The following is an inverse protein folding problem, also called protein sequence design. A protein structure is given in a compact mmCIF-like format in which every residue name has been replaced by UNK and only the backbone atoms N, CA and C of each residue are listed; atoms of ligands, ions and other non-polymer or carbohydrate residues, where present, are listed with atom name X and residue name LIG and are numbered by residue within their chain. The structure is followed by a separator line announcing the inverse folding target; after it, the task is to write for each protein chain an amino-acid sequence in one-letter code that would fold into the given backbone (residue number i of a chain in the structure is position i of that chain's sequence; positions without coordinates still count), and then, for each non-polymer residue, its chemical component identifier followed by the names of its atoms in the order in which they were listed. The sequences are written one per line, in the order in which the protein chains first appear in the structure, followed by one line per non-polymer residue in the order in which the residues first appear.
data_IF_306000223960
#
_entry.id   IF_306000223960
#
_cell.length_a   1.000
_cell.length_b   1.000
_cell.length_c   1.000
_cell.angle_alpha   90.00
_cell.angle_beta   90.00
_cell.angle_gamma   90.00
#
_symmetry.space_group_name_H-M   'P 1'
#
loop_
_entity.id
_entity.type
_entity.pdbx_description
1 polymer ?
#
# COMPACT_ATOMS: atom_id res chain seq x y z
N UNK A 1 19.33 7.21 -7.68
CA UNK A 1 19.19 5.89 -8.74
C UNK A 1 18.30 5.32 -7.96
N UNK A 2 16.87 5.52 -8.25
CA UNK A 2 15.34 4.94 -7.47
C UNK A 2 14.59 4.06 -8.36
N UNK A 3 14.49 4.75 -10.27
CA UNK A 3 13.89 3.68 -10.91
C UNK A 3 14.68 2.27 -10.73
N UNK A 4 14.24 1.27 -9.96
CA UNK A 4 14.25 -0.03 -10.22
C UNK A 4 13.63 -0.43 -10.96
N UNK A 5 13.71 -1.66 -11.74
CA UNK A 5 12.44 -2.28 -13.30
C UNK A 5 11.67 -3.07 -12.74
N UNK A 6 11.70 -2.85 -11.03
CA UNK A 6 10.58 -4.14 -10.55
C UNK A 6 10.34 -3.41 -9.04
N UNK A 7 11.00 -2.98 -8.21
CA UNK A 7 10.83 -2.81 -6.98
C UNK A 7 11.77 -0.99 -6.81
N UNK A 8 10.80 -0.13 -6.60
CA UNK A 8 12.48 1.05 -5.45
C UNK A 8 12.36 1.26 -4.58
N UNK A 9 13.79 1.51 -4.37
CA UNK A 9 13.90 1.39 -2.46
C UNK A 9 12.82 1.89 -1.31
N UNK A 10 11.83 3.08 -1.92
CA UNK A 10 11.31 3.33 -0.85
C UNK A 10 9.60 2.68 -0.92
N UNK A 11 9.58 1.71 -2.01
CA UNK A 11 8.58 0.50 -1.75
C UNK A 11 8.70 -0.33 -0.86
N UNK A 12 10.31 -1.04 -1.14
CA UNK A 12 10.83 -1.93 -0.27
C UNK A 12 10.81 -1.30 1.39
N UNK A 13 10.68 0.26 1.61
CA UNK A 13 10.54 0.42 2.90
C UNK A 13 9.23 0.72 3.58
N UNK A 14 8.54 0.66 2.39
CA UNK A 14 6.71 1.13 2.45
C UNK A 14 6.71 -0.50 3.03
N UNK A 15 6.93 -1.58 2.15
CA UNK A 15 6.93 -2.91 2.53
C UNK A 15 7.27 -3.22 4.26
N UNK A 16 8.12 -2.64 4.38
CA UNK A 16 8.42 -2.85 6.00
C UNK A 16 7.76 -1.83 6.84
N UNK A 17 7.50 -1.00 6.67
CA UNK A 17 6.57 -0.21 7.70
C UNK A 17 5.01 -1.18 7.85
N UNK A 18 4.35 -1.60 6.71
CA UNK A 18 3.55 -2.12 6.92
C UNK A 18 3.31 -3.52 7.53
N UNK A 19 4.51 -4.56 7.22
CA UNK A 19 4.72 -5.46 8.14
C UNK A 19 4.85 -5.32 9.54
N UNK A 20 6.36 -4.50 9.74
CA UNK A 20 6.15 -3.81 11.08
C UNK A 20 4.43 -3.52 12.17
N UNK A 21 3.83 -2.84 11.59
CA UNK A 21 2.77 -2.19 11.89
C UNK A 21 1.33 -3.46 11.69
N UNK A 22 1.63 -4.05 11.58
CA UNK A 22 0.61 -5.18 11.04
C UNK A 22 -0.69 -4.22 10.38
N UNK A 23 -0.48 -3.24 10.08
CA UNK A 23 -1.55 -2.35 9.63
C UNK A 23 -0.75 -1.78 8.10
N UNK A 24 -2.58 -1.73 7.71
CA UNK A 24 -2.39 -1.22 6.07
C UNK A 24 -2.36 0.64 6.07
N UNK A 25 -1.55 0.89 6.29
CA UNK A 25 -1.09 2.46 6.46
C UNK A 25 -0.46 3.01 5.15
N UNK A 26 -0.40 4.14 5.48
CA UNK A 26 -0.08 5.35 3.95
C UNK A 26 1.34 4.97 4.28
N UNK A 27 2.34 5.75 3.94
CA UNK A 27 3.88 5.78 4.28
C UNK A 27 4.29 6.36 4.43
N UNK A 28 5.00 5.93 6.22
CA UNK A 28 5.40 6.86 6.53
C UNK A 28 7.12 7.51 6.64
N UNK A 29 6.55 8.89 6.71
CA UNK A 29 7.99 9.60 6.30
C UNK A 29 9.24 10.02 7.57
N UNK A 30 8.71 9.48 8.10
CA UNK A 30 9.98 9.01 9.39
C UNK A 30 9.48 10.09 10.67
N UNK A 31 9.24 11.28 10.20
CA UNK A 31 8.62 12.54 10.80
C UNK A 31 6.89 12.88 11.00
N UNK A 32 6.86 13.49 12.14
CA UNK A 32 5.36 14.38 11.99
C UNK A 32 5.16 15.26 11.14
N UNK A 33 5.87 16.40 10.63
CA UNK A 33 6.39 17.46 9.60
C UNK A 33 6.56 16.87 8.54
N UNK A 34 7.40 15.48 8.19
CA UNK A 34 7.28 15.40 7.21
C UNK A 34 5.60 14.18 6.50
N UNK A 35 5.10 13.38 7.40
CA UNK A 35 3.55 13.49 7.35
C UNK A 35 2.78 14.55 6.94
N UNK A 36 3.13 15.77 7.64
CA UNK A 36 1.84 16.98 7.19
C UNK A 36 2.30 17.32 5.93
N UNK A 37 3.50 17.68 5.63
CA UNK A 37 3.66 18.10 3.99
C UNK A 37 3.48 16.93 2.93
N UNK A 38 3.46 16.06 3.32
CA UNK A 38 2.76 15.04 2.28
C UNK A 38 1.50 14.29 2.24
N UNK A 39 0.78 14.71 3.35
CA UNK A 39 -0.68 14.35 3.23
C UNK A 39 -1.48 15.00 4.32
N UNK A 40 -0.65 16.52 4.48
CA UNK A 40 -1.77 17.12 5.34
C UNK A 40 -2.11 16.53 6.87
N UNK A 41 -1.09 15.90 7.02
CA UNK A 41 -2.07 15.28 8.39
C UNK A 41 -0.29 14.58 9.38
N UNK A 42 -0.42 14.94 10.78
CA UNK A 42 0.76 14.01 10.93
C UNK A 42 1.11 12.38 10.92
N UNK A 43 -0.05 12.17 11.38
CA UNK A 43 -0.38 10.63 10.97
C UNK A 43 -0.94 10.26 9.24
N UNK A 44 0.37 8.48 8.99
CA UNK A 44 -0.19 8.36 8.14
C UNK A 44 -1.46 7.65 8.42
N UNK A 45 -2.43 7.73 7.36
CA UNK A 45 -3.73 7.26 7.41
C UNK A 45 -3.78 5.39 7.34
N UNK A 46 -4.33 4.63 7.95
CA UNK A 46 -4.68 3.17 7.90
C UNK A 46 -5.90 2.88 6.87
N UNK A 47 -5.64 2.75 5.58
CA UNK A 47 -6.63 2.24 4.65
C UNK A 47 -7.00 1.29 4.31
N UNK A 48 -6.22 0.17 5.91
CA UNK A 48 -7.12 -1.02 6.27
C UNK A 48 -8.33 -0.93 7.00
N UNK A 49 -8.24 0.51 7.20
CA UNK A 49 -9.48 0.53 8.44
C UNK A 49 -10.57 1.06 7.12
N UNK A 50 -10.12 1.74 6.15
CA UNK A 50 -11.11 2.30 5.20
C UNK A 50 -11.77 1.63 3.63
N UNK A 51 -10.70 0.43 3.78
CA UNK A 51 -11.13 -0.56 2.21
C UNK A 51 -12.56 -0.44 2.06
N UNK A 52 -13.34 -0.35 3.28
CA UNK A 52 -15.07 -0.51 2.51
C UNK A 52 -15.88 0.56 1.65
N UNK A 53 -14.67 1.77 1.72
CA UNK A 53 -14.82 2.88 0.69
C UNK A 53 -15.04 2.58 -0.32
N UNK A 54 -14.30 1.59 -0.69
CA UNK A 54 -13.64 1.09 -2.50
C UNK A 54 -14.58 0.63 -2.92
N UNK A 55 -15.57 1.63 -3.10
CA UNK A 55 -17.14 1.18 -4.67
C UNK A 55 -16.73 0.49 -5.86
N UNK A 56 -15.42 0.07 -6.06
CA UNK A 56 -15.15 -0.71 -7.50
C UNK A 56 -15.45 -2.15 -7.03
N UNK A 57 -16.09 -2.58 -8.22
CA UNK A 57 -16.53 -4.12 -8.38
C UNK A 57 -14.76 -4.62 -9.10
N UNK A 58 -13.81 -5.76 -8.09
CA UNK A 58 -12.55 -6.40 -7.68
C UNK A 58 -13.19 -7.63 -7.96
N UNK A 59 -12.61 -8.58 -9.30
CA UNK A 59 -11.96 -10.02 -9.27
C UNK A 59 -11.25 -10.49 -8.55
N UNK A 60 -11.26 -11.29 -7.24
CA UNK A 60 -9.97 -11.61 -6.35
C UNK A 60 -9.74 -12.86 -6.81
N UNK A 61 -8.93 -13.60 -7.56
CA UNK A 61 -8.14 -14.85 -8.03
C UNK A 61 -6.83 -14.86 -7.08
N UNK A 62 -7.35 -15.86 -6.26
CA UNK A 62 -5.52 -16.38 -4.89
C UNK A 62 -5.51 -17.90 -5.66
N UNK A 63 -3.93 -17.64 -5.72
CA UNK A 63 -3.78 -19.38 -6.34
C UNK A 63 -3.38 -20.00 -4.59
N UNK A 64 -4.08 -21.25 -4.60
CA UNK A 64 -4.12 -21.98 -3.64
C UNK A 64 -2.86 -22.42 -2.43
N UNK A 65 -1.64 -22.60 -3.69
CA UNK A 65 -0.31 -22.92 -3.03
C UNK A 65 0.13 -21.67 -2.89
N UNK A 66 -0.36 -20.55 -3.02
CA UNK A 66 0.78 -19.23 -3.43
C UNK A 66 1.20 -18.72 -2.01
N UNK A 67 2.28 -18.75 -1.85
CA UNK A 67 3.72 -18.60 -0.31
C UNK A 67 3.67 -16.93 -0.73
N UNK A 68 3.44 -16.19 -1.45
CA UNK A 68 3.94 -15.01 -1.49
C UNK A 68 2.24 -14.02 -0.89
N UNK A 69 1.37 -14.38 -1.50
CA UNK A 69 0.07 -14.08 -1.21
C UNK A 69 -0.59 -15.51 -0.60
N UNK A 70 -0.39 -15.40 0.71
CA UNK A 70 -1.19 -16.36 1.17
C UNK A 70 -3.04 -15.92 1.28
N UNK A 71 -3.53 -17.30 0.92
CA UNK A 71 -5.13 -17.60 0.50
C UNK A 71 -5.93 -16.67 2.02
N UNK A 72 -5.44 -16.48 2.94
CA UNK A 72 -5.67 -15.63 4.13
C UNK A 72 -5.25 -14.06 4.21
N UNK A 73 -4.70 -13.78 3.40
CA UNK A 73 -3.98 -12.51 3.38
C UNK A 73 -4.76 -11.51 1.84
N UNK A 74 -5.64 -12.47 1.10
CA UNK A 74 -5.82 -12.56 -0.19
C UNK A 74 -6.93 -11.15 -0.41
N UNK A 75 -7.83 -11.29 0.69
CA UNK A 75 -8.39 -9.98 0.90
C UNK A 75 -8.15 -8.44 0.95
N UNK A 76 -7.01 -8.42 1.68
CA UNK A 76 -6.60 -7.64 2.02
C UNK A 76 -5.53 -6.80 1.57
N UNK A 77 -4.71 -7.58 0.28
CA UNK A 77 -3.91 -7.73 -0.50
C UNK A 77 -4.04 -6.84 -1.47
N UNK A 78 -5.44 -7.26 -2.21
CA UNK A 78 -5.25 -7.42 -3.48
C UNK A 78 -5.94 -6.10 -3.95
N UNK A 79 -6.31 -5.17 -2.80
CA UNK A 79 -7.44 -3.71 -2.76
C UNK A 79 -6.14 -3.08 -2.54
N UNK A 80 -4.47 -3.45 -2.02
CA UNK A 80 -3.79 -2.34 -1.97
C UNK A 80 -3.13 -2.47 -2.76
N UNK A 81 -2.47 -3.43 -3.53
CA UNK A 81 -1.96 -3.08 -5.05
C UNK A 81 -2.59 -2.43 -6.34
N UNK A 82 -4.09 -2.66 -6.31
CA UNK A 82 -5.14 -2.22 -6.98
C UNK A 82 -4.66 -0.05 -6.62
N UNK A 83 -5.03 0.02 -5.19
CA UNK A 83 -4.63 1.28 -4.94
C UNK A 83 -3.23 2.22 -5.06
N UNK A 84 -2.54 1.01 -5.22
CA UNK A 84 -0.67 1.63 -4.68
C UNK A 84 -0.31 2.19 -6.81
N UNK A 85 -1.19 1.37 -7.20
CA UNK A 85 -0.60 1.16 -9.15
C UNK A 85 -1.52 2.09 -9.43
N UNK A 86 -2.63 2.28 -9.30
CA UNK A 86 -3.76 3.10 -10.07
C UNK A 86 -3.12 4.66 -9.29
N UNK A 87 -2.75 4.96 -7.98
CA UNK A 87 -2.12 6.27 -7.43
C UNK A 87 -0.74 6.73 -8.39
N UNK A 88 -0.01 6.08 -8.48
CA UNK A 88 1.15 6.19 -9.52
C UNK A 88 0.49 6.73 -10.99
N UNK A 89 0.02 5.85 -11.32
CA UNK A 89 -0.70 5.83 -13.20
C UNK A 89 -1.20 7.45 -12.87
N UNK A 90 -2.16 7.99 -11.93
CA UNK A 90 -2.49 9.19 -12.04
C UNK A 90 -1.54 10.72 -11.32
N UNK A 91 -0.39 10.01 -11.11
CA UNK A 91 0.58 11.24 -10.74
C UNK A 91 1.67 11.56 -11.82
N UNK A 92 1.48 10.46 -13.26
CA UNK A 92 2.37 10.38 -14.27
C UNK A 92 1.35 10.80 -15.09
N UNK A 93 0.41 11.31 -15.49
CA UNK A 93 -0.38 11.54 -16.48
C UNK A 93 -1.32 12.82 -16.28
#
# INVERSE_FOLDING_TARGET
MNDMPTVSFRMALYLAQIKNRRKFIMFDYGSAVANMDAYGSLWPLDLGEYYFLIDILVDLVAGRNDKVIRPSMALGIAVLLLLTMSLEERLFF
#
